data_IF_030900792402
#
_entry.id   IF_030900792402
#
_cell.length_a   1.000
_cell.length_b   1.000
_cell.length_c   1.000
_cell.angle_alpha   90.00
_cell.angle_beta   90.00
_cell.angle_gamma   90.00
#
_symmetry.space_group_name_H-M   'P 1'
#
loop_
_entity.id
_entity.type
_entity.pdbx_description
1 polymer ?
#
# COMPACT_ATOMS: atom_id res chain seq x y z
N UNK A 1 -18.45 -0.56 -9.77
CA UNK A 1 -18.60 -0.77 -7.91
C UNK A 1 -18.76 0.62 -7.08
N UNK A 2 -18.04 1.20 -7.61
CA UNK A 2 -17.72 2.76 -6.91
C UNK A 2 -18.73 3.72 -7.63
N UNK A 3 -19.35 3.68 -9.02
CA UNK A 3 -20.38 4.47 -9.21
C UNK A 3 -21.32 3.70 -8.66
N UNK A 4 -21.96 2.82 -8.78
CA UNK A 4 -23.59 1.98 -8.36
C UNK A 4 -23.64 2.62 -7.02
N UNK A 5 -22.50 1.68 -5.89
CA UNK A 5 -22.18 2.41 -4.15
C UNK A 5 -22.95 4.46 -4.44
N UNK A 6 -22.23 5.10 -5.56
CA UNK A 6 -22.47 6.30 -5.05
C UNK A 6 -23.75 6.46 -5.21
N UNK A 7 -24.60 6.03 -6.18
CA UNK A 7 -25.59 6.17 -6.93
C UNK A 7 -26.82 5.55 -5.38
N UNK A 8 -26.45 5.17 -4.40
CA UNK A 8 -26.95 5.04 -2.85
C UNK A 8 -26.85 5.78 -1.83
N UNK A 9 -25.58 6.73 -2.09
CA UNK A 9 -25.32 7.50 -1.20
C UNK A 9 -26.25 9.04 -1.43
N UNK A 10 -26.97 9.44 -0.33
CA UNK A 10 -27.44 11.02 -0.55
C UNK A 10 -26.08 11.70 -1.32
N UNK A 11 -27.11 13.38 -2.02
CA UNK A 11 -25.87 13.58 -2.92
C UNK A 11 -25.20 14.57 -2.22
N UNK A 12 -25.94 15.07 -1.49
CA UNK A 12 -25.16 16.28 -0.26
C UNK A 12 -23.68 15.59 0.64
N UNK A 13 -23.59 13.88 0.83
CA UNK A 13 -22.78 13.14 1.17
C UNK A 13 -21.43 12.93 0.62
N UNK A 14 -20.43 13.27 0.73
CA UNK A 14 -19.24 13.03 0.17
C UNK A 14 -18.21 12.02 0.87
N UNK A 15 -18.48 10.75 0.80
CA UNK A 15 -18.20 9.43 1.41
C UNK A 15 -16.90 9.24 1.21
N UNK A 16 -16.12 8.74 2.47
CA UNK A 16 -14.69 8.50 1.98
C UNK A 16 -14.28 7.13 1.75
N UNK A 17 -13.43 6.65 0.88
CA UNK A 17 -12.95 5.57 0.49
C UNK A 17 -11.72 5.35 1.28
N UNK A 18 -11.57 4.54 1.93
CA UNK A 18 -10.41 4.08 3.03
C UNK A 18 -9.86 2.77 2.38
N UNK A 19 -8.13 2.63 1.95
CA UNK A 19 -8.05 1.41 1.04
C UNK A 19 -6.81 1.76 1.58
N UNK A 20 -5.78 0.28 1.45
CA UNK A 20 -4.46 -0.08 1.72
C UNK A 20 -3.35 0.53 0.69
N UNK A 21 -2.28 -0.19 0.70
CA UNK A 21 -1.07 0.28 -0.12
C UNK A 21 -1.42 -0.52 -1.43
N UNK A 22 -2.78 -1.44 -1.52
CA UNK A 22 -2.55 -2.20 -3.03
C UNK A 22 -2.74 -1.57 -4.09
N UNK A 23 -4.25 -0.49 -3.50
CA UNK A 23 -4.94 0.40 -4.43
C UNK A 23 -3.96 1.50 -4.95
N UNK A 24 -2.52 1.44 -4.64
CA UNK A 24 -1.92 2.89 -5.18
C UNK A 24 -1.46 2.76 -6.31
N UNK A 25 -2.20 4.49 -6.33
CA UNK A 25 -2.30 4.51 -8.20
C UNK A 25 -2.93 6.19 -8.24
N UNK A 26 -1.62 7.74 -8.03
CA UNK A 26 -2.22 8.92 -7.98
C UNK A 26 -3.01 9.34 -8.60
N UNK A 27 -3.12 8.58 -10.54
CA UNK A 27 -4.35 8.93 -11.22
C UNK A 27 -5.25 8.36 -11.18
N UNK A 28 -5.58 6.96 -10.63
CA UNK A 28 -7.33 6.72 -9.92
C UNK A 28 -7.44 7.58 -8.31
N UNK A 29 -7.00 7.73 -7.73
CA UNK A 29 -7.46 8.89 -6.47
C UNK A 29 -8.07 10.15 -7.02
N UNK A 30 -7.38 10.59 -8.14
CA UNK A 30 -7.74 11.82 -8.92
C UNK A 30 -9.08 11.50 -9.53
N UNK A 31 -9.40 10.26 -10.39
CA UNK A 31 -10.47 10.01 -10.61
C UNK A 31 -11.89 9.51 -9.53
N UNK A 32 -11.53 9.27 -8.44
CA UNK A 32 -11.75 8.87 -7.56
C UNK A 32 -12.68 10.09 -6.73
N UNK A 33 -11.36 11.28 -6.65
CA UNK A 33 -12.10 12.74 -6.02
C UNK A 33 -13.09 13.00 -7.16
N UNK A 34 -12.33 12.93 -8.30
CA UNK A 34 -13.67 13.77 -9.43
C UNK A 34 -14.96 12.92 -9.43
N UNK A 35 -14.59 11.68 -9.12
CA UNK A 35 -16.44 10.86 -9.20
C UNK A 35 -17.09 11.67 -8.11
N UNK A 36 -16.49 12.50 -6.66
CA UNK A 36 -17.45 12.74 -5.72
C UNK A 36 -16.98 11.96 -4.52
N UNK A 37 -15.89 11.36 -4.24
CA UNK A 37 -15.43 10.79 -2.74
C UNK A 37 -14.28 11.20 -2.38
N UNK A 38 -14.25 11.35 -1.40
CA UNK A 38 -13.18 11.63 -0.56
C UNK A 38 -12.37 10.34 -0.54
N UNK A 39 -10.74 10.27 -0.54
CA UNK A 39 -9.58 9.16 0.03
C UNK A 39 -9.05 9.63 1.29
N UNK A 40 -8.85 7.77 1.57
CA UNK A 40 -7.84 8.13 3.00
C UNK A 40 -7.05 6.72 2.59
N UNK A 41 -5.78 7.09 2.40
CA UNK A 41 -4.77 5.55 2.22
C UNK A 41 -3.22 6.24 2.96
N UNK A 42 -2.89 4.90 2.87
CA UNK A 42 -1.33 4.93 3.13
C UNK A 42 -0.42 5.80 1.75
N UNK A 43 0.62 6.20 2.02
CA UNK A 43 2.00 6.71 0.90
C UNK A 43 2.80 5.13 0.71
N UNK A 44 2.55 5.18 -0.33
CA UNK A 44 3.40 3.87 -1.11
C UNK A 44 4.62 4.84 -1.61
N UNK A 45 6.17 4.13 -1.00
CA UNK A 45 7.07 3.88 -2.01
C UNK A 45 8.12 5.02 -1.00
N UNK A 46 9.08 5.10 -0.77
CA UNK A 46 10.36 5.82 0.08
C UNK A 46 10.38 7.40 -0.19
N UNK A 47 10.12 8.00 0.86
CA UNK A 47 10.04 9.61 0.89
C UNK A 47 11.01 9.86 2.15
N UNK A 48 11.78 11.00 1.36
CA UNK A 48 12.10 11.56 2.48
C UNK A 48 12.20 12.17 3.57
N UNK A 49 12.91 11.54 4.77
CA UNK A 49 12.34 11.42 5.97
C UNK A 49 12.09 13.04 6.26
N UNK A 50 10.84 13.42 7.41
CA UNK A 50 10.71 14.46 7.98
C UNK A 50 12.04 14.93 9.12
N UNK A 51 12.39 16.17 9.56
CA UNK A 51 13.40 16.11 10.71
C UNK A 51 12.21 16.45 12.11
N UNK A 52 12.87 16.08 12.91
CA UNK A 52 12.23 15.95 14.30
C UNK A 52 11.05 16.99 14.49
N UNK A 53 11.76 18.45 14.33
CA UNK A 53 11.41 19.47 14.66
C UNK A 53 10.25 20.14 13.53
N UNK A 54 9.61 19.19 12.95
CA UNK A 54 8.70 19.05 11.89
C UNK A 54 7.30 18.61 12.26
N UNK A 55 7.22 17.85 13.52
CA UNK A 55 6.04 16.47 14.14
C UNK A 55 5.90 17.76 15.46
N UNK A 56 4.70 17.68 15.59
CA UNK A 56 3.32 18.03 17.00
C UNK A 56 3.18 17.72 17.48
N UNK A 57 3.03 17.31 19.08
CA UNK A 57 2.37 16.59 19.55
C UNK A 57 0.59 16.69 19.05
N UNK A 58 -0.22 16.44 19.05
CA UNK A 58 -1.49 16.31 19.06
C UNK A 58 -2.25 15.31 19.89
N UNK A 59 -3.38 15.34 20.91
CA UNK A 59 -3.86 14.77 21.75
C UNK A 59 -5.43 15.21 21.69
N UNK A 60 -6.46 14.19 21.38
CA UNK A 60 -7.53 14.84 21.90
C UNK A 60 -8.67 13.40 22.21
N UNK A 61 -9.95 13.29 21.94
CA UNK A 61 -10.70 12.32 22.25
C UNK A 61 -11.74 12.25 21.16
N UNK A 62 -11.77 11.24 20.01
CA UNK A 62 -11.96 10.69 19.16
C UNK A 62 -12.97 9.35 19.13
N UNK A 63 -14.33 8.94 18.92
CA UNK A 63 -14.99 7.99 19.57
C UNK A 63 -15.18 7.74 20.19
N UNK A 64 -14.94 8.58 21.87
CA UNK A 64 -15.02 8.35 23.15
C UNK A 64 -13.70 7.74 23.71
N UNK A 65 -12.52 7.63 22.66
CA UNK A 65 -11.07 7.68 22.93
C UNK A 65 -10.11 8.51 23.22
N UNK A 66 -8.96 8.39 23.72
CA UNK A 66 -8.21 9.40 23.82
C UNK A 66 -7.07 9.06 23.43
N UNK A 67 -6.94 9.46 22.27
CA UNK A 67 -5.34 9.58 21.08
C UNK A 67 -4.69 10.47 21.55
N UNK A 68 -3.77 9.91 21.37
CA UNK A 68 -2.42 11.32 21.20
C UNK A 68 -1.14 10.32 20.11
N UNK A 69 -0.76 11.46 19.51
CA UNK A 69 0.60 11.45 18.36
C UNK A 69 1.14 12.65 17.75
N UNK A 70 1.99 11.93 17.18
CA UNK A 70 2.98 13.20 17.23
C UNK A 70 2.89 13.16 15.64
N UNK A 71 2.64 14.47 14.82
CA UNK A 71 1.88 14.59 13.61
C UNK A 71 3.03 15.91 13.21
N UNK A 72 3.59 15.38 11.51
CA UNK A 72 3.73 16.32 10.76
C UNK A 72 2.67 16.61 9.20
N UNK A 73 2.12 17.48 9.30
CA UNK A 73 0.67 17.88 8.35
C UNK A 73 1.51 18.83 7.39
N UNK A 74 0.88 18.07 6.10
CA UNK A 74 1.60 18.99 4.73
C UNK A 74 0.78 18.72 3.71
N UNK A 75 1.81 19.51 2.64
CA UNK A 75 0.75 18.62 1.40
C UNK A 75 1.71 18.29 0.19
N UNK A 76 1.71 17.24 -0.83
CA UNK A 76 2.47 16.79 -1.45
C UNK A 76 1.73 16.14 -2.99
N UNK A 77 2.84 16.77 -3.91
CA UNK A 77 2.55 16.85 -5.38
C UNK A 77 2.49 15.13 -5.82
N UNK A 78 1.52 15.12 -6.90
CA UNK A 78 2.03 14.05 -7.62
C UNK A 78 1.87 14.34 -8.96
N UNK A 79 1.50 13.06 -10.44
CA UNK A 79 1.50 13.95 -11.43
C UNK A 79 2.35 15.09 -11.72
N UNK A 80 3.79 14.90 -11.67
CA UNK A 80 4.75 16.11 -11.78
C UNK A 80 4.11 17.61 -11.65
N UNK A 81 3.21 17.51 -10.29
CA UNK A 81 3.06 18.62 -9.45
C UNK A 81 1.49 19.18 -10.04
N UNK A 82 0.76 18.50 -10.93
CA UNK A 82 -0.65 18.50 -11.62
C UNK A 82 -1.73 18.17 -10.61
N UNK A 83 -1.36 17.25 -9.30
CA UNK A 83 -2.34 16.91 -8.45
C UNK A 83 -1.71 16.87 -6.92
N UNK A 84 -2.27 17.75 -6.09
CA UNK A 84 -1.97 17.59 -5.06
C UNK A 84 -2.84 16.62 -3.89
N UNK A 85 -2.38 16.68 -2.37
CA UNK A 85 -2.87 15.70 -1.46
C UNK A 85 -2.22 16.01 -0.23
N UNK A 86 -3.11 16.10 0.37
CA UNK A 86 -2.71 16.43 1.85
C UNK A 86 -2.19 15.38 2.57
N UNK A 87 -0.99 15.55 3.39
CA UNK A 87 -0.35 14.50 3.72
C UNK A 87 0.01 14.39 5.17
N UNK A 88 -0.61 13.93 6.21
CA UNK A 88 -0.25 13.57 7.29
C UNK A 88 0.64 12.03 7.86
N UNK A 89 1.65 12.74 8.06
CA UNK A 89 2.85 12.01 8.60
C UNK A 89 3.06 11.69 10.14
N UNK A 90 2.71 10.54 10.54
CA UNK A 90 2.72 9.85 12.03
C UNK A 90 4.25 9.75 12.14
N UNK A 91 4.72 9.72 13.71
CA UNK A 91 6.27 9.40 14.22
C UNK A 91 6.03 8.41 15.02
N UNK A 92 6.16 6.91 14.99
CA UNK A 92 6.00 6.07 15.28
C UNK A 92 6.75 5.81 17.15
N UNK A 93 6.92 5.14 17.96
CA UNK A 93 8.10 4.79 18.40
C UNK A 93 9.53 4.78 18.46
N UNK A 94 9.57 3.73 16.90
CA UNK A 94 11.01 3.61 16.21
C UNK A 94 11.57 4.18 15.30
N UNK A 95 11.37 5.36 15.31
CA UNK A 95 11.26 6.47 14.91
C UNK A 95 10.75 6.66 12.96
N UNK A 96 10.25 5.17 12.90
CA UNK A 96 9.78 5.02 11.35
C UNK A 96 8.51 6.39 11.23
N UNK A 97 8.26 6.76 10.09
CA UNK A 97 7.51 7.44 9.34
C UNK A 97 6.35 7.41 8.84
N UNK A 98 5.42 7.00 9.05
CA UNK A 98 3.53 6.85 7.95
C UNK A 98 2.82 7.97 7.48
N UNK A 99 3.34 7.51 6.38
CA UNK A 99 2.31 8.56 5.85
C UNK A 99 1.64 8.28 5.37
N UNK A 100 0.19 9.30 5.42
CA UNK A 100 -1.09 8.90 5.57
C UNK A 100 -1.80 10.34 4.45
N UNK A 101 -2.32 9.80 3.34
CA UNK A 101 -2.38 10.87 2.21
C UNK A 101 -4.35 11.08 1.94
N UNK A 102 -4.63 11.75 1.96
CA UNK A 102 -6.24 12.30 1.60
C UNK A 102 -6.17 13.60 1.05
N UNK A 103 -7.63 13.90 0.47
CA UNK A 103 -7.84 14.85 -0.07
C UNK A 103 -8.80 15.77 1.11
N UNK A 104 -8.47 15.25 2.17
CA UNK A 104 -9.88 16.05 3.26
C UNK A 104 -9.25 17.32 3.89
N UNK A 105 -9.48 18.25 3.89
CA UNK A 105 -9.03 19.28 4.18
C UNK A 105 -9.62 19.83 5.68
N UNK A 106 -10.93 19.21 5.68
CA UNK A 106 -12.08 19.32 7.01
C UNK A 106 -12.28 19.12 8.09
N UNK A 107 -11.14 17.58 7.99
CA UNK A 107 -11.09 17.09 9.43
C UNK A 107 -9.55 16.94 9.94
N UNK A 108 -9.54 17.14 11.47
CA UNK A 108 -8.22 17.40 12.06
C UNK A 108 -7.19 16.28 11.75
N UNK A 109 -5.59 16.80 11.63
CA UNK A 109 -4.58 15.61 11.71
C UNK A 109 -4.74 14.38 12.19
N UNK A 110 -5.08 14.79 13.54
CA UNK A 110 -5.48 13.87 14.63
C UNK A 110 -6.42 12.90 14.19
N UNK A 111 -7.65 13.18 13.76
CA UNK A 111 -8.19 12.41 12.87
C UNK A 111 -8.45 11.57 11.57
N UNK A 112 -7.21 11.88 11.08
CA UNK A 112 -6.81 11.84 9.42
C UNK A 112 -6.30 10.49 10.42
N UNK A 113 -5.36 10.38 11.06
CA UNK A 113 -3.66 9.41 11.79
C UNK A 113 -5.61 8.66 12.68
N UNK A 114 -5.96 8.79 13.22
CA UNK A 114 -7.47 8.13 14.28
C UNK A 114 -7.40 7.11 13.27
N UNK A 115 -8.20 7.87 12.36
CA UNK A 115 -9.69 6.92 10.89
C UNK A 115 -8.68 5.89 10.24
N UNK A 116 -7.20 5.94 10.12
CA UNK A 116 -6.46 5.41 9.68
C UNK A 116 -5.84 4.09 10.31
N UNK A 117 -5.62 4.45 11.01
CA UNK A 117 -5.16 3.02 12.53
C UNK A 117 -6.17 2.38 12.61
N UNK A 118 -7.58 3.00 12.69
CA UNK A 118 -8.78 2.37 13.01
C UNK A 118 -9.07 1.11 12.19
N UNK A 119 -8.97 1.32 10.63
CA UNK A 119 -8.94 0.18 9.96
C UNK A 119 -8.12 -1.30 9.76
N UNK A 120 -7.12 -0.42 10.46
CA UNK A 120 -5.87 -1.84 10.42
C UNK A 120 -6.63 -2.50 12.01
N UNK A 121 -6.94 -1.63 13.05
CA UNK A 121 -7.60 -2.24 13.94
C UNK A 121 -8.65 -3.28 13.81
N UNK A 122 -9.78 -2.82 12.82
CA UNK A 122 -10.90 -3.65 12.17
C UNK A 122 -9.96 -4.96 11.31
N UNK A 123 -8.89 -4.56 10.87
CA UNK A 123 -8.62 -6.03 9.65
C UNK A 123 -7.79 -7.34 11.37
N UNK A 124 -7.62 -6.68 12.10
CA UNK A 124 -6.98 -7.39 13.54
C UNK A 124 -8.55 -7.81 14.37
N UNK A 125 -9.64 -7.27 14.32
CA UNK A 125 -10.35 -8.27 14.96
C UNK A 125 -10.84 -9.00 14.44
N UNK A 126 -10.92 -8.82 12.55
CA UNK A 126 -11.54 -9.90 11.78
C UNK A 126 -10.77 -11.25 11.69
N UNK A 127 -9.07 -10.94 11.56
CA UNK A 127 -8.28 -12.22 12.10
C UNK A 127 -8.41 -12.63 13.53
N UNK A 128 -8.80 -11.79 14.25
CA UNK A 128 -9.24 -12.40 15.16
C UNK A 128 -10.55 -13.53 15.55
N UNK A 129 -11.36 -12.81 14.90
CA UNK A 129 -12.89 -13.14 14.82
C UNK A 129 -12.48 -14.62 13.68
N UNK A 130 -11.69 -14.45 12.43
CA UNK A 130 -11.66 -16.02 11.77
C UNK A 130 -11.17 -17.23 12.49
N UNK A 131 -9.87 -16.49 13.65
CA UNK A 131 -9.10 -17.40 14.13
C UNK A 131 -10.01 -18.00 15.29
N UNK A 132 -10.68 -17.12 16.41
CA UNK A 132 -10.89 -18.00 17.43
C UNK A 132 -12.78 -18.89 17.37
N UNK A 133 -12.77 -18.29 15.91
CA UNK A 133 -14.88 -18.37 15.44
C UNK A 133 -14.81 -18.64 14.30
N UNK A 134 -14.00 -18.53 13.80
CA UNK A 134 -13.99 -20.13 12.39
C UNK A 134 -15.03 -19.38 11.50
N UNK A 135 -15.30 -17.68 11.25
CA UNK A 135 -16.03 -17.04 10.78
C UNK A 135 -16.33 -17.66 9.01
N UNK A 136 -14.91 -17.83 8.45
CA UNK A 136 -15.10 -18.59 7.22
C UNK A 136 -15.79 -19.37 6.86
N UNK A 137 -16.16 -20.16 8.32
CA UNK A 137 -16.79 -22.16 8.14
C UNK A 137 -18.23 -21.49 8.52
N UNK A 138 -18.60 -20.37 8.28
CA UNK A 138 -20.03 -20.19 8.64
C UNK A 138 -20.46 -20.07 7.21
N UNK A 139 -19.37 -19.33 6.40
CA UNK A 139 -20.10 -19.63 4.76
C UNK A 139 -19.77 -21.07 4.24
N UNK A 140 -20.88 -21.63 4.07
CA UNK A 140 -21.10 -22.76 3.40
C UNK A 140 -20.55 -22.75 1.61
N UNK A 141 -19.25 -23.01 1.88
CA UNK A 141 -18.71 -23.43 0.53
C UNK A 141 -18.98 -24.57 0.35
N UNK A 142 -20.46 -24.34 -0.61
CA UNK A 142 -20.64 -25.37 -1.43
C UNK A 142 -19.94 -25.71 -2.38
N UNK A 143 -19.05 -27.11 -2.20
CA UNK A 143 -18.42 -27.39 -3.39
C UNK A 143 -19.29 -27.66 -4.52
N UNK A 144 -19.49 -26.46 -5.72
CA UNK A 144 -19.61 -27.25 -7.09
C UNK A 144 -18.64 -27.89 -7.71
N UNK A 145 -18.84 -28.77 -8.19
CA UNK A 145 -18.15 -29.68 -9.54
C UNK A 145 -18.26 -28.87 -10.56
N UNK A 146 -16.42 -28.67 -10.02
CA UNK A 146 -15.14 -27.57 -11.42
C UNK A 146 -15.99 -28.04 -12.67
N UNK A 147 -16.45 -27.15 -13.67
CA UNK A 147 -16.63 -27.23 -14.75
C UNK A 147 -15.47 -28.10 -15.65
N UNK A 148 -15.33 -28.94 -16.06
CA UNK A 148 -14.54 -30.08 -16.18
C UNK A 148 -13.44 -29.08 -17.48
N UNK A 149 -14.01 -28.05 -18.15
CA UNK A 149 -13.37 -27.34 -19.05
C UNK A 149 -12.39 -26.25 -18.85
N UNK A 150 -12.78 -26.23 -17.04
CA UNK A 150 -11.82 -25.13 -16.92
C UNK A 150 -10.76 -25.31 -16.36
N UNK A 151 -9.57 -24.63 -17.44
CA UNK A 151 -8.06 -24.66 -17.67
C UNK A 151 -7.57 -24.07 -15.90
N UNK A 152 -7.37 -25.06 -15.09
CA UNK A 152 -6.87 -24.61 -13.82
C UNK A 152 -4.92 -24.57 -13.79
N UNK A 153 -4.48 -23.41 -13.75
CA UNK A 153 -2.89 -23.71 -13.73
C UNK A 153 -2.48 -24.53 -12.48
N UNK A 154 -1.64 -25.41 -13.81
CA UNK A 154 -0.55 -26.64 -13.19
C UNK A 154 0.20 -25.88 -11.55
N UNK A 155 0.20 -26.41 -10.73
CA UNK A 155 1.37 -25.98 -9.41
C UNK A 155 2.48 -26.30 -9.98
N UNK A 156 3.10 -27.33 -11.00
CA UNK A 156 4.03 -27.79 -10.98
C UNK A 156 4.68 -26.63 -12.12
N UNK A 157 3.89 -26.50 -12.81
CA UNK A 157 4.56 -25.16 -13.65
C UNK A 157 4.55 -23.70 -13.34
N UNK A 158 4.17 -23.78 -12.22
CA UNK A 158 4.26 -22.37 -10.83
C UNK A 158 5.81 -22.34 -10.33
N UNK A 159 5.89 -23.63 -9.99
CA UNK A 159 7.57 -24.53 -9.25
C UNK A 159 8.65 -24.25 -10.24
N UNK A 160 8.17 -24.33 -11.76
CA UNK A 160 9.26 -24.60 -12.58
C UNK A 160 9.13 -23.10 -13.21
N UNK A 161 8.47 -22.39 -13.41
CA UNK A 161 8.55 -20.56 -13.63
C UNK A 161 9.36 -20.10 -12.54
N UNK A 162 9.05 -20.54 -11.10
CA UNK A 162 9.78 -19.89 -9.99
C UNK A 162 11.60 -20.10 -10.13
N UNK A 163 12.07 -21.25 -10.70
CA UNK A 163 12.85 -22.05 -10.80
C UNK A 163 13.90 -21.31 -11.87
N UNK A 164 12.94 -21.48 -13.13
CA UNK A 164 13.74 -20.59 -14.33
C UNK A 164 13.85 -19.10 -13.86
N UNK A 165 12.86 -18.30 -12.88
CA UNK A 165 13.46 -17.04 -12.88
C UNK A 165 14.53 -16.80 -11.47
N UNK A 166 14.96 -17.49 -10.58
CA UNK A 166 15.86 -17.57 -9.75
C UNK A 166 17.17 -18.16 -10.67
N UNK A 167 17.30 -18.89 -11.47
CA UNK A 167 18.58 -18.92 -12.56
C UNK A 167 18.58 -18.29 -13.41
N UNK A 168 17.58 -17.02 -14.02
CA UNK A 168 17.66 -15.93 -15.06
C UNK A 168 18.45 -14.80 -14.18
N UNK A 169 18.16 -14.78 -12.96
CA UNK A 169 18.59 -13.83 -12.00
C UNK A 169 19.99 -14.08 -11.06
N UNK A 170 20.33 -15.40 -11.49
CA UNK A 170 22.18 -15.76 -10.93
C UNK A 170 22.82 -15.54 -12.13
N UNK A 171 22.33 -16.41 -13.66
CA UNK A 171 22.97 -15.85 -14.92
C UNK A 171 23.20 -13.82 -14.64
N UNK A 172 22.09 -13.54 -14.87
CA UNK A 172 21.96 -12.14 -14.77
C UNK A 172 23.40 -11.31 -14.04
N UNK A 173 23.58 -11.87 -12.55
CA UNK A 173 24.38 -11.35 -11.63
C UNK A 173 25.89 -11.90 -12.57
N UNK A 174 26.02 -13.28 -12.89
CA UNK A 174 27.26 -13.65 -13.68
C UNK A 174 27.65 -12.48 -14.62
N UNK A 175 26.71 -12.16 -15.50
CA UNK A 175 27.29 -11.91 -16.45
C UNK A 175 27.69 -10.10 -16.18
N UNK A 176 26.99 -9.36 -15.14
CA UNK A 176 27.51 -8.55 -14.66
C UNK A 176 28.90 -7.86 -13.88
N UNK A 177 29.16 -9.08 -13.20
CA UNK A 177 30.77 -9.49 -12.68
C UNK A 177 31.54 -10.02 -13.63
N UNK A 178 31.53 -10.61 -14.63
CA UNK A 178 32.29 -10.41 -15.77
C UNK A 178 32.60 -9.23 -16.59
N UNK A 179 30.96 -8.46 -16.85
CA UNK A 179 31.16 -7.36 -17.48
C UNK A 179 32.17 -6.53 -16.80
N UNK A 180 32.26 -6.80 -15.11
CA UNK A 180 33.05 -5.40 -14.58
C UNK A 180 34.34 -6.04 -14.63
N UNK A 181 34.62 -7.83 -14.15
CA UNK A 181 35.73 -7.99 -14.67
C UNK A 181 36.77 -7.34 -15.87
N UNK A 182 35.99 -7.53 -17.49
CA UNK A 182 36.31 -7.24 -18.58
C UNK A 182 36.64 -5.79 -18.31
N UNK A 183 36.15 -4.70 -17.68
CA UNK A 183 36.29 -3.69 -17.96
C UNK A 183 37.51 -2.76 -17.09
N UNK A 184 37.66 -4.11 -15.66
CA UNK A 184 38.95 -3.60 -15.08
C UNK A 184 40.09 -4.17 -15.72
N UNK A 185 39.97 -5.32 -16.30
CA UNK A 185 41.26 -5.89 -17.25
C UNK A 185 42.02 -4.84 -18.15
N UNK A 186 43.07 -3.83 -17.71
CA UNK A 186 43.90 -2.80 -18.26
C UNK A 186 44.52 -3.17 -19.42
N UNK A 187 44.95 -5.07 -19.22
CA UNK A 187 46.08 -5.57 -19.90
C UNK A 187 45.64 -6.25 -21.39
N UNK A 188 44.15 -6.22 -21.38
CA UNK A 188 44.00 -6.49 -23.04
C UNK A 188 44.63 -8.00 -23.04
N UNK A 189 45.38 -8.89 -22.32
CA UNK A 189 45.04 -10.43 -22.19
C UNK A 189 43.90 -11.26 -22.24
N UNK A 190 44.21 -11.52 -23.57
CA UNK A 190 43.26 -13.04 -23.80
C UNK A 190 43.47 -13.98 -22.57
N UNK A 191 42.78 -14.36 -21.79
CA UNK A 191 42.58 -15.81 -20.68
C UNK A 191 42.21 -16.70 -21.63
N UNK A 192 43.24 -17.44 -21.95
CA UNK A 192 43.40 -19.05 -22.26
C UNK A 192 42.63 -19.38 -21.58
N UNK A 193 40.88 -20.10 -21.20
CA UNK A 193 41.13 -20.84 -20.58
C UNK A 193 41.60 -22.28 -20.76
N UNK A 194 41.90 -22.45 -19.50
CA UNK A 194 42.53 -24.09 -19.26
C UNK A 194 41.21 -25.25 -19.34
#
# INVERSE_FOLDING_TARGET
VLKEVRTTIEADRRPTVVFDRGGWSPKLFRTIIADGWDILTYRKGKTPALPREAFQEYEGTIDGRSVKYELADNHTNFLNGTFQLRQVTVLCEDAYQMNVLTNREDILALEVAYRMFDRWRQENYFKYMEEEFALDALVEYGTEDADASRVVPNPERKAIDRELNEAKTELAKFERSYGAAAFDNKENQRRTMR
#
